data_IF_398870657283
#
_entry.id   IF_398870657283
#
_cell.length_a   1.000
_cell.length_b   1.000
_cell.length_c   1.000
_cell.angle_alpha   90.00
_cell.angle_beta   90.00
_cell.angle_gamma   90.00
#
_symmetry.space_group_name_H-M   'P 1'
#
loop_
_entity.id
_entity.type
_entity.pdbx_description
1 polymer ?
#
# COMPACT_ATOMS: atom_id res chain seq x y z
N UNK A 1 -45.45 -11.16 16.67
CA UNK A 1 -45.74 -10.22 16.23
C UNK A 1 -44.28 -9.45 15.67
N UNK A 2 -43.66 -9.17 15.33
CA UNK A 2 -42.00 -9.30 14.41
C UNK A 2 -41.44 -8.61 15.46
N UNK A 3 -40.13 -9.28 15.21
CA UNK A 3 -38.83 -8.65 15.51
C UNK A 3 -38.03 -7.29 14.49
N UNK A 4 -37.38 -6.36 15.38
CA UNK A 4 -36.37 -6.20 14.67
C UNK A 4 -35.81 -4.60 15.80
N UNK A 5 -34.90 -5.47 16.37
CA UNK A 5 -34.03 -4.73 17.38
C UNK A 5 -33.21 -3.63 15.96
N UNK A 6 -33.38 -2.98 15.74
CA UNK A 6 -32.44 -1.53 14.94
C UNK A 6 -31.68 -0.93 15.92
N UNK A 7 -30.10 -0.98 15.35
CA UNK A 7 -29.12 -0.07 15.53
C UNK A 7 -28.32 -0.03 16.91
N UNK A 8 -28.20 -1.51 16.82
CA UNK A 8 -26.68 -1.22 17.81
C UNK A 8 -25.08 -0.94 16.77
N UNK A 9 -25.27 0.18 17.68
CA UNK A 9 -23.96 1.02 17.39
C UNK A 9 -22.98 -0.37 16.84
N UNK A 10 -21.90 0.41 16.05
CA UNK A 10 -20.96 0.38 15.05
C UNK A 10 -20.37 1.31 15.38
N UNK A 11 -19.96 1.82 16.35
CA UNK A 11 -18.66 2.64 17.13
C UNK A 11 -17.45 1.57 16.89
N UNK A 12 -16.92 0.94 15.70
CA UNK A 12 -15.81 0.02 15.73
C UNK A 12 -14.46 1.38 15.61
N UNK A 13 -13.16 2.01 16.18
CA UNK A 13 -13.10 2.70 15.55
C UNK A 13 -12.27 2.79 14.10
N UNK A 14 -12.90 3.70 13.50
CA UNK A 14 -12.08 4.00 12.27
C UNK A 14 -10.53 4.48 12.31
N UNK A 15 -9.79 3.33 12.16
CA UNK A 15 -8.61 3.31 11.68
C UNK A 15 -8.15 4.33 10.73
N UNK A 16 -7.58 5.52 11.25
CA UNK A 16 -7.21 6.38 10.36
C UNK A 16 -6.63 6.07 8.84
N UNK A 17 -7.68 5.98 7.43
CA UNK A 17 -6.92 5.86 6.71
C UNK A 17 -7.40 4.05 6.01
N UNK A 18 -8.42 3.79 6.57
CA UNK A 18 -9.61 2.54 6.05
C UNK A 18 -10.63 2.95 5.62
N UNK A 19 -10.91 1.78 4.77
CA UNK A 19 -12.19 2.24 3.69
C UNK A 19 -13.12 1.18 3.60
N UNK A 20 -14.34 1.17 4.24
CA UNK A 20 -15.32 0.17 4.12
C UNK A 20 -16.42 0.38 2.69
N UNK A 21 -16.03 -0.78 1.76
CA UNK A 21 -17.15 -0.79 0.96
C UNK A 21 -18.10 -2.02 0.87
N UNK A 22 -19.43 -1.97 1.11
CA UNK A 22 -20.58 -2.58 0.72
C UNK A 22 -21.00 -2.60 -0.48
N UNK A 23 -21.40 -3.97 -0.77
CA UNK A 23 -21.84 -4.55 -1.80
C UNK A 23 -23.12 -5.38 -1.38
N UNK A 24 -24.05 -5.16 -2.57
CA UNK A 24 -25.29 -6.38 -2.43
C UNK A 24 -25.32 -6.90 -4.27
N UNK A 25 -25.65 -7.70 -3.98
CA UNK A 25 -25.95 -8.64 -5.29
C UNK A 25 -27.17 -8.84 -4.65
N UNK A 26 -27.81 -8.16 -6.20
CA UNK A 26 -29.76 -8.37 -6.06
C UNK A 26 -29.91 -9.80 -6.84
N UNK A 27 -29.00 -10.82 -7.21
CA UNK A 27 -29.19 -12.24 -7.91
C UNK A 27 -29.53 -13.09 -6.87
N UNK A 28 -28.52 -12.82 -5.63
CA UNK A 28 -28.17 -13.92 -4.99
C UNK A 28 -29.03 -13.61 -3.51
N UNK A 29 -29.41 -12.24 -3.54
CA UNK A 29 -30.27 -11.15 -2.49
C UNK A 29 -28.82 -11.16 -1.47
N UNK A 30 -27.57 -11.25 -1.22
CA UNK A 30 -26.26 -11.28 -0.34
C UNK A 30 -26.00 -9.97 -0.37
N UNK A 31 -25.73 -9.13 1.06
CA UNK A 31 -24.70 -8.00 0.93
C UNK A 31 -23.36 -8.72 1.93
N UNK A 32 -22.52 -7.89 0.64
CA UNK A 32 -20.94 -8.51 1.60
C UNK A 32 -20.52 -6.50 1.59
N UNK A 33 -19.37 -6.80 3.05
CA UNK A 33 -18.65 -6.06 3.46
C UNK A 33 -17.45 -6.16 3.50
N UNK A 34 -16.37 -5.44 2.37
CA UNK A 34 -15.20 -5.33 2.53
C UNK A 34 -14.01 -4.29 3.41
N UNK A 35 -13.74 -4.37 3.86
CA UNK A 35 -12.94 -3.20 5.10
C UNK A 35 -11.18 -3.49 4.08
N UNK A 36 -11.01 -2.48 3.90
CA UNK A 36 -9.60 -2.17 3.30
C UNK A 36 -8.92 -1.22 4.34
N UNK A 37 -7.78 -1.49 4.70
CA UNK A 37 -6.61 -0.86 5.31
C UNK A 37 -5.82 0.44 4.70
N UNK A 38 -5.03 0.56 5.26
CA UNK A 38 -4.00 1.87 4.70
C UNK A 38 -3.39 1.78 4.00
N UNK A 39 -2.81 0.23 3.93
CA UNK A 39 -1.93 -0.23 3.36
C UNK A 39 -2.01 -0.52 1.92
N UNK A 40 -1.18 0.20 0.58
CA UNK A 40 -0.83 -0.45 -0.30
C UNK A 40 0.74 -0.67 -0.49
N UNK A 41 0.68 -2.31 -1.22
CA UNK A 41 1.96 -2.89 -1.09
C UNK A 41 2.10 -4.15 -2.78
N UNK A 42 3.24 -4.37 -3.11
CA UNK A 42 3.64 -5.16 -4.28
C UNK A 42 4.95 -5.58 -4.13
N UNK A 43 5.33 -6.50 -5.07
CA UNK A 43 7.04 -6.80 -4.71
C UNK A 43 7.22 -7.78 -5.56
N UNK A 44 8.45 -7.29 -6.72
CA UNK A 44 9.12 -8.23 -7.81
C UNK A 44 10.24 -8.11 -7.74
N UNK A 45 11.08 -9.48 -8.42
CA UNK A 45 12.07 -9.53 -8.26
C UNK A 45 13.24 -8.63 -9.11
N UNK A 46 14.00 -7.93 -8.76
CA UNK A 46 14.58 -6.58 -9.71
C UNK A 46 16.08 -8.44 -10.15
N UNK A 47 16.48 -8.91 -9.22
CA UNK A 47 17.26 -10.30 -10.13
C UNK A 47 16.73 -11.17 -9.65
N UNK A 48 16.52 -11.95 -10.64
CA UNK A 48 15.28 -13.40 -10.16
C UNK A 48 16.19 -14.37 -9.13
N UNK A 49 15.47 -14.48 -8.20
CA UNK A 49 15.76 -15.41 -7.23
C UNK A 49 17.04 -14.43 -6.17
N UNK A 50 17.37 -13.51 -6.28
CA UNK A 50 18.45 -12.62 -5.81
C UNK A 50 18.02 -12.01 -5.00
N UNK A 51 17.50 -10.71 -5.40
CA UNK A 51 16.99 -9.45 -5.20
C UNK A 51 15.75 -9.05 -5.47
N UNK A 52 15.25 -8.91 -4.33
CA UNK A 52 13.44 -8.50 -4.66
C UNK A 52 13.35 -7.09 -4.09
N UNK A 53 12.79 -6.84 -4.49
CA UNK A 53 12.18 -5.32 -4.02
C UNK A 53 10.20 -5.05 -3.85
N UNK A 54 10.02 -4.83 -2.78
CA UNK A 54 8.81 -4.30 -2.34
C UNK A 54 8.36 -2.50 -2.56
N UNK A 55 7.10 -2.00 -3.04
CA UNK A 55 6.98 -0.65 -2.58
C UNK A 55 5.78 -0.99 -2.01
N UNK A 56 5.78 -0.20 -0.65
CA UNK A 56 5.08 0.29 0.16
C UNK A 56 4.11 1.70 0.48
N UNK A 57 3.10 1.81 -0.01
CA UNK A 57 2.69 3.41 0.34
C UNK A 57 1.42 3.37 1.62
N UNK A 58 1.76 3.67 1.92
CA UNK A 58 1.04 4.51 3.69
C UNK A 58 0.13 5.29 3.58
N UNK A 59 -1.45 4.97 3.11
CA UNK A 59 -2.34 5.78 3.34
C UNK A 59 -2.39 6.96 4.59
N UNK A 60 -2.64 8.61 4.57
CA UNK A 60 -2.54 9.69 4.75
C UNK A 60 -3.30 10.35 4.94
N UNK A 61 -4.65 10.22 5.57
CA UNK A 61 -6.00 11.11 5.18
C UNK A 61 -4.90 12.71 5.74
N UNK A 62 -5.05 13.84 5.19
CA UNK A 62 -5.18 15.25 5.50
C UNK A 62 -6.19 15.38 6.03
N UNK A 63 -6.26 15.35 7.74
CA UNK A 63 -7.22 16.22 8.32
C UNK A 63 -7.05 17.33 8.29
N UNK A 64 -8.37 18.50 7.97
CA UNK A 64 -8.60 20.06 8.07
C UNK A 64 -9.37 19.75 9.32
N UNK A 65 -8.96 19.62 10.49
CA UNK A 65 -10.03 19.27 11.70
C UNK A 65 -11.07 20.60 12.01
N UNK A 66 -11.19 21.79 11.37
CA UNK A 66 -12.34 22.68 11.04
C UNK A 66 -13.48 22.23 10.33
N UNK A 67 -13.31 21.44 9.26
CA UNK A 67 -14.54 20.85 8.46
C UNK A 67 -15.46 19.69 8.64
N UNK A 68 -14.88 19.08 9.42
CA UNK A 68 -15.71 17.71 10.19
C UNK A 68 -16.88 17.97 10.45
N UNK A 69 -17.46 18.96 11.44
CA UNK A 69 -18.57 19.45 11.81
C UNK A 69 -19.86 19.75 10.94
N UNK A 70 -19.43 20.62 9.59
CA UNK A 70 -20.07 21.17 8.95
C UNK A 70 -20.20 20.39 7.43
N UNK A 71 -19.48 19.68 6.64
CA UNK A 71 -19.65 19.00 5.72
C UNK A 71 -20.03 17.39 5.83
N UNK A 72 -20.12 17.19 7.15
CA UNK A 72 -20.97 15.83 7.33
C UNK A 72 -22.50 16.28 7.37
N UNK A 73 -22.90 17.03 7.82
CA UNK A 73 -24.75 17.58 7.43
C UNK A 73 -24.73 17.85 6.00
N UNK A 74 -23.95 17.89 5.32
CA UNK A 74 -24.42 18.40 3.51
C UNK A 74 -24.54 17.18 2.52
N UNK A 75 -23.98 16.49 3.38
CA UNK A 75 -23.75 15.11 1.75
C UNK A 75 -22.78 15.37 0.93
N UNK A 76 -21.99 16.27 0.45
CA UNK A 76 -21.09 17.28 -0.08
C UNK A 76 -19.90 16.60 -0.11
N UNK A 77 -19.14 15.52 -0.70
CA UNK A 77 -17.71 15.10 -0.86
C UNK A 77 -17.26 16.56 -1.06
N UNK A 78 -16.36 17.00 -0.24
CA UNK A 78 -15.24 18.00 -1.26
C UNK A 78 -14.61 18.09 -2.53
N UNK A 79 -13.89 18.50 -2.90
CA UNK A 79 -13.04 18.05 -3.73
C UNK A 79 -11.91 18.17 -3.51
N UNK A 80 -11.17 18.39 -2.00
CA UNK A 80 -10.45 18.43 -1.09
C UNK A 80 -10.34 16.32 -0.34
N UNK A 81 -11.61 16.43 -0.41
CA UNK A 81 -12.02 14.46 0.20
C UNK A 81 -11.56 13.83 -1.03
N UNK A 82 -11.45 13.83 -2.41
CA UNK A 82 -11.05 13.02 -3.68
C UNK A 82 -9.33 12.60 -2.96
N UNK A 83 -8.34 13.33 -2.63
CA UNK A 83 -7.39 13.11 -3.00
C UNK A 83 -6.66 13.14 -1.01
N UNK A 84 -5.40 12.37 -1.02
CA UNK A 84 -4.66 11.65 0.42
C UNK A 84 -3.07 11.88 -0.18
N UNK A 85 -2.56 11.85 0.92
CA UNK A 85 -0.53 11.72 0.71
C UNK A 85 -0.83 10.32 1.54
N UNK A 86 0.28 9.61 0.13
CA UNK A 86 0.67 8.40 0.23
C UNK A 86 2.16 8.57 0.46
N UNK A 87 1.98 7.81 1.49
CA UNK A 87 4.10 7.71 2.33
C UNK A 87 4.51 6.56 1.50
N UNK A 88 5.55 6.77 0.73
CA UNK A 88 6.34 5.34 0.30
C UNK A 88 7.86 5.20 1.09
N UNK A 89 7.58 4.26 0.83
CA UNK A 89 8.65 3.36 1.65
C UNK A 89 9.48 2.44 0.74
N UNK A 90 10.32 1.66 0.33
CA UNK A 90 10.95 0.81 -0.13
C UNK A 90 11.84 0.04 0.54
N UNK A 91 11.27 -1.22 0.31
CA UNK A 91 12.13 -2.44 0.77
C UNK A 91 12.86 -3.41 -0.02
N UNK A 92 14.44 -3.79 -0.03
CA UNK A 92 15.14 -4.43 -0.84
C UNK A 92 15.49 -5.79 0.22
N UNK A 93 14.90 -6.82 -0.56
CA UNK A 93 14.90 -8.22 -0.08
C UNK A 93 16.16 -9.20 -0.43
N UNK A 94 17.56 -8.91 -0.27
CA UNK A 94 18.70 -9.79 -0.70
C UNK A 94 18.59 -11.02 -0.20
N UNK A 95 18.43 -11.82 -1.36
CA UNK A 95 18.68 -13.60 -0.83
C UNK A 95 19.96 -13.90 -1.41
N UNK A 96 20.94 -12.99 -2.00
CA UNK A 96 22.50 -13.61 -2.48
C UNK A 96 23.29 -13.39 -1.48
N UNK A 97 24.35 -13.70 -1.80
CA UNK A 97 25.59 -13.86 -0.34
C UNK A 97 26.29 -12.32 -0.59
N UNK A 98 26.33 -11.95 -1.89
CA UNK A 98 27.02 -10.65 -1.77
C UNK A 98 25.54 -9.13 -2.08
N UNK A 99 26.15 -8.24 -1.81
CA UNK A 99 25.61 -6.97 -1.26
C UNK A 99 25.12 -6.44 -2.97
N UNK A 100 24.06 -6.03 -2.99
CA UNK A 100 23.51 -5.42 -4.53
C UNK A 100 23.09 -3.79 -3.90
N UNK A 101 24.34 -3.20 -5.04
CA UNK A 101 23.51 -1.36 -5.13
C UNK A 101 22.41 -1.43 -6.31
N UNK A 102 21.47 -1.10 -5.60
CA UNK A 102 20.33 -0.19 -6.35
C UNK A 102 20.58 1.81 -5.85
N UNK A 103 20.70 2.10 -7.57
CA UNK A 103 20.20 3.32 -7.76
C UNK A 103 18.86 3.49 -7.95
N UNK A 104 18.10 4.16 -7.07
CA UNK A 104 16.97 4.84 -7.48
C UNK A 104 16.83 6.39 -8.20
N UNK A 105 15.78 6.59 -9.27
CA UNK A 105 16.01 7.78 -10.21
C UNK A 105 14.79 8.11 -10.44
N UNK A 106 13.42 7.54 -10.17
CA UNK A 106 12.54 8.23 -9.86
C UNK A 106 11.12 7.02 -9.43
N UNK A 107 10.12 7.81 -8.81
CA UNK A 107 9.05 6.81 -9.15
C UNK A 107 7.86 8.25 -9.64
N UNK A 108 7.03 7.41 -10.58
CA UNK A 108 5.82 8.18 -11.27
C UNK A 108 4.57 7.08 -10.50
N UNK A 109 3.51 8.07 -10.10
CA UNK A 109 2.26 7.70 -9.81
C UNK A 109 1.41 7.97 -10.46
N UNK A 110 -0.03 7.86 -10.51
CA UNK A 110 -0.87 8.85 -10.91
C UNK A 110 -1.48 10.40 -11.10
N UNK A 111 -0.78 10.78 -9.64
CA UNK A 111 -1.15 11.84 -9.21
C UNK A 111 0.15 12.55 -8.99
N UNK A 112 1.61 12.18 -9.07
CA UNK A 112 2.90 12.79 -9.32
C UNK A 112 3.79 12.00 -9.24
N UNK A 113 5.23 12.71 -9.34
CA UNK A 113 6.31 11.99 -9.42
C UNK A 113 7.28 12.53 -8.43
N UNK A 114 8.32 11.45 -7.77
CA UNK A 114 8.94 11.46 -6.54
C UNK A 114 10.48 10.91 -7.45
N UNK A 115 11.43 12.28 -7.33
CA UNK A 115 12.74 12.43 -7.97
C UNK A 115 13.46 11.59 -6.18
N UNK A 116 14.19 10.93 -6.44
CA UNK A 116 14.82 10.11 -5.70
C UNK A 116 16.45 11.23 -5.71
N UNK A 117 16.91 11.41 -6.79
CA UNK A 117 18.51 12.44 -6.83
C UNK A 117 19.34 11.35 -6.84
N UNK A 118 18.88 10.08 -7.73
CA UNK A 118 19.84 9.29 -8.09
C UNK A 118 20.68 8.71 -6.68
N UNK A 119 19.78 8.43 -5.91
CA UNK A 119 19.76 8.02 -4.45
C UNK A 119 20.11 6.53 -4.48
N UNK A 120 21.51 5.62 -4.02
CA UNK A 120 22.26 4.63 -4.11
C UNK A 120 21.89 4.15 -2.92
N UNK A 121 21.18 2.40 -2.66
CA UNK A 121 20.72 1.53 -1.33
C UNK A 121 21.49 0.43 -1.98
N UNK A 122 22.32 0.12 -0.66
CA UNK A 122 23.33 -0.84 -0.32
C UNK A 122 22.38 -2.15 0.15
N UNK A 123 21.25 -3.25 -0.56
CA UNK A 123 21.03 -4.36 -0.29
C UNK A 123 22.09 -5.27 0.51
N UNK A 124 22.20 -5.23 1.66
CA UNK A 124 22.86 -6.03 2.49
C UNK A 124 22.45 -7.41 2.58
N UNK A 125 23.72 -8.58 2.10
CA UNK A 125 23.36 -9.92 2.20
C UNK A 125 22.35 -10.19 2.76
N UNK A 126 21.44 -11.28 2.83
CA UNK A 126 20.59 -12.35 3.33
C UNK A 126 19.94 -11.48 4.48
N UNK A 127 19.61 -10.16 4.20
CA UNK A 127 18.74 -9.23 4.98
C UNK A 127 17.41 -8.81 3.94
N UNK A 128 16.65 -7.81 4.71
CA UNK A 128 15.90 -6.85 4.35
C UNK A 128 16.88 -5.31 5.16
N UNK A 129 16.30 -4.43 3.78
CA UNK A 129 17.11 -3.30 3.68
C UNK A 129 15.93 -2.24 3.58
N UNK A 130 15.14 -1.56 4.24
CA UNK A 130 14.27 -0.51 4.25
C UNK A 130 14.07 1.12 4.35
N UNK A 131 13.97 1.79 3.51
CA UNK A 131 13.96 2.80 3.49
C UNK A 131 12.74 3.51 2.83
N UNK A 132 12.21 4.84 4.26
CA UNK A 132 11.42 5.57 3.45
C UNK A 132 11.71 6.78 2.48
N UNK A 133 10.92 6.79 1.66
CA UNK A 133 11.28 7.49 -0.01
C UNK A 133 10.85 8.72 -0.26
N UNK A 134 9.65 9.14 0.07
CA UNK A 134 9.26 10.37 0.22
C UNK A 134 7.37 10.29 0.20
N UNK A 135 6.77 11.15 -0.35
CA UNK A 135 5.19 11.16 -0.35
C UNK A 135 4.99 11.32 -1.75
N UNK A 136 3.84 10.70 -2.27
CA UNK A 136 3.08 10.38 -3.72
C UNK A 136 1.70 11.29 -2.88
N UNK A 137 0.60 11.90 -4.06
CA UNK A 137 -0.93 12.36 -4.05
C UNK A 137 -1.05 10.86 -4.22
N UNK A 138 -2.56 10.55 -3.52
CA UNK A 138 -3.19 9.31 -4.25
C UNK A 138 -4.76 9.73 -4.03
N UNK A 139 -5.47 8.73 -4.63
CA UNK A 139 -7.01 8.83 -4.67
C UNK A 139 -7.19 8.22 -3.63
N UNK A 140 -8.05 9.19 -2.83
CA UNK A 140 -8.60 8.67 -0.61
C UNK A 140 -9.23 7.07 -1.08
N UNK A 141 -10.32 6.89 -1.55
CA UNK A 141 -11.16 5.76 -2.44
C UNK A 141 -10.14 4.59 -3.33
N UNK A 142 -9.30 4.49 -3.58
CA UNK A 142 -8.75 4.04 -4.36
C UNK A 142 -8.27 2.91 -3.90
N UNK A 143 -8.43 1.60 -4.40
CA UNK A 143 -8.37 0.36 -4.49
C UNK A 143 -7.08 -0.43 -4.85
N UNK A 144 -6.33 0.51 -5.64
CA UNK A 144 -4.87 0.29 -6.10
C UNK A 144 -4.42 1.48 -6.81
N UNK A 145 -2.73 1.45 -6.54
CA UNK A 145 -2.00 2.59 -7.17
C UNK A 145 -1.49 1.91 -7.87
N UNK A 146 -1.14 2.70 -9.30
CA UNK A 146 -0.21 2.69 -10.60
C UNK A 146 0.98 3.17 -10.37
N UNK A 147 2.00 2.25 -10.32
CA UNK A 147 3.55 3.25 -10.08
C UNK A 147 4.27 2.44 -11.59
N UNK A 148 4.89 3.52 -11.62
CA UNK A 148 6.60 3.37 -12.39
C UNK A 148 8.10 3.71 -11.89
N UNK A 149 8.39 2.53 -11.17
CA UNK A 149 9.82 2.80 -10.50
C UNK A 149 10.93 2.34 -11.53
N UNK A 150 12.03 3.73 -11.59
CA UNK A 150 13.26 3.37 -12.56
C UNK A 150 14.13 3.25 -11.22
N UNK A 151 14.84 2.32 -11.56
CA UNK A 151 16.19 1.84 -10.96
C UNK A 151 16.94 1.44 -11.89
N UNK A 152 18.38 1.21 -11.33
CA UNK A 152 19.55 1.20 -12.37
C UNK A 152 20.26 -0.36 -11.18
N UNK A 153 20.22 -1.33 -11.49
CA UNK A 153 20.78 -1.92 -10.84
C UNK A 153 22.08 -3.13 -11.49
N UNK A 154 23.29 -2.85 -11.05
CA UNK A 154 24.57 -3.52 -11.77
C UNK A 154 25.04 -2.70 -12.63
N UNK A 155 24.78 -1.23 -13.00
CA UNK A 155 24.68 -0.72 -13.99
C UNK A 155 23.70 -0.65 -15.30
N UNK A 156 22.90 -1.55 -15.13
CA UNK A 156 21.74 -1.85 -15.75
C UNK A 156 20.73 -1.05 -15.77
N UNK A 157 19.64 -0.18 -16.07
CA UNK A 157 18.40 0.27 -16.49
C UNK A 157 17.08 -0.42 -16.13
N UNK A 158 16.78 0.02 -15.45
CA UNK A 158 15.87 -1.01 -15.30
C UNK A 158 14.46 0.18 -14.88
N UNK A 159 12.95 -0.54 -15.67
CA UNK A 159 11.92 0.11 -15.28
C UNK A 159 10.72 -1.22 -14.92
N UNK A 160 10.16 -0.66 -13.43
CA UNK A 160 9.40 -1.57 -13.02
C UNK A 160 7.92 -0.84 -12.98
N UNK A 161 6.76 -1.71 -13.76
CA UNK A 161 5.68 -0.93 -13.33
C UNK A 161 4.99 -2.37 -12.74
N UNK A 162 4.20 -1.63 -11.53
CA UNK A 162 3.43 -2.40 -10.28
C UNK A 162 2.42 -1.58 -10.19
N UNK A 163 1.41 -2.59 -9.95
CA UNK A 163 0.35 -2.17 -9.16
C UNK A 163 0.42 -2.78 -7.87
N UNK A 164 0.00 -1.52 -6.99
CA UNK A 164 0.14 -1.78 -5.34
C UNK A 164 -1.44 -1.93 -5.11
N UNK A 165 -1.69 -2.94 -4.37
CA UNK A 165 -3.33 -3.46 -4.24
C UNK A 165 -3.62 -2.96 -3.06
N UNK A 166 -4.54 -2.08 -2.45
CA UNK A 166 -5.30 -1.90 -1.47
C UNK A 166 -5.26 -2.90 -0.72
N UNK A 167 -4.74 -3.46 0.51
CA UNK A 167 -4.85 -4.56 1.23
C UNK A 167 -6.06 -4.47 2.05
N UNK A 168 -6.84 -5.37 2.31
CA UNK A 168 -7.97 -5.82 3.11
C UNK A 168 -7.42 -6.39 4.93
N UNK A 169 -8.67 -5.78 5.73
CA UNK A 169 -8.07 -6.04 6.78
C UNK A 169 -7.61 -7.92 7.27
N UNK A 170 -8.42 -8.84 6.23
CA UNK A 170 -8.43 -10.01 6.20
C UNK A 170 -7.14 -10.61 5.47
N UNK A 171 -6.94 -9.59 4.32
CA UNK A 171 -5.29 -9.87 3.47
C UNK A 171 -4.04 -9.68 4.25
N UNK A 172 -4.58 -8.80 5.28
CA UNK A 172 -3.34 -8.30 6.23
C UNK A 172 -2.78 -9.40 7.62
N UNK A 173 -4.42 -9.68 7.83
CA UNK A 173 -3.94 -11.12 8.88
C UNK A 173 -3.74 -12.43 8.31
N UNK A 174 -4.14 -12.74 7.00
CA UNK A 174 -3.76 -13.93 6.25
C UNK A 174 -1.81 -13.37 5.95
N UNK A 175 -1.69 -12.57 5.60
CA UNK A 175 -0.05 -12.69 4.59
C UNK A 175 0.78 -11.78 5.72
N UNK A 176 0.83 -11.65 6.91
CA UNK A 176 1.41 -10.95 7.61
C UNK A 176 1.70 -10.78 9.61
N UNK A 177 0.90 -12.80 9.51
CA UNK A 177 0.96 -12.75 10.88
C UNK A 177 1.89 -13.75 10.88
N UNK A 178 2.29 -14.05 12.17
CA UNK A 178 3.34 -15.27 12.44
C UNK A 178 3.17 -16.38 11.85
N UNK A 179 4.01 -17.26 10.75
CA UNK A 179 4.22 -18.18 10.30
C UNK A 179 3.16 -18.03 8.89
N UNK A 180 2.75 -17.13 8.66
CA UNK A 180 2.14 -16.98 7.03
C UNK A 180 3.13 -16.47 6.21
N UNK A 181 2.57 -16.78 4.63
CA UNK A 181 3.58 -16.44 3.92
C UNK A 181 3.26 -14.99 3.15
N UNK A 182 4.28 -14.28 3.07
CA UNK A 182 4.26 -12.80 2.11
C UNK A 182 3.86 -13.30 1.19
N UNK A 183 2.77 -12.18 0.22
CA UNK A 183 2.53 -12.37 -1.04
C UNK A 183 2.96 -12.04 -2.04
N UNK A 184 4.24 -11.90 -1.88
CA UNK A 184 5.59 -11.40 -2.86
C UNK A 184 5.96 -12.82 -3.49
N UNK A 185 6.75 -12.93 -4.96
CA UNK A 185 6.82 -13.98 -5.21
C UNK A 185 8.11 -15.26 -4.34
N UNK A 186 8.93 -14.43 -3.31
CA UNK A 186 9.60 -14.78 -2.71
C UNK A 186 8.99 -15.29 -1.26
N UNK A 187 7.73 -14.78 -1.00
CA UNK A 187 7.06 -14.73 0.82
C UNK A 187 7.36 -16.22 1.15
N UNK A 188 7.51 -17.13 0.71
CA UNK A 188 7.66 -18.70 1.18
C UNK A 188 9.33 -18.50 1.73
N UNK A 189 10.13 -17.55 1.55
CA UNK A 189 11.95 -17.60 1.74
C UNK A 189 12.04 -16.69 2.53
N UNK A 190 12.94 -17.10 3.81
CA UNK A 190 13.69 -16.29 5.00
C UNK A 190 14.75 -15.18 4.24
N UNK A 191 15.28 -14.05 4.31
CA UNK A 191 16.23 -13.47 4.86
C UNK A 191 16.32 -13.23 6.51
N UNK A 192 17.25 -13.09 6.59
CA UNK A 192 17.21 -12.72 8.32
C UNK A 192 16.94 -11.05 8.43
N UNK A 193 16.11 -10.88 8.92
CA UNK A 193 15.15 -9.47 9.49
C UNK A 193 15.90 -8.56 10.28
#
# INVERSE_FOLDING_TARGET
>A
MFMMAGLALLITGCNYGTMTVSSYDGITGKSSTTVYSKYYDNGVWLLKDKLGIVVMVDHEKKQMPIAHGMVQSMGALGPGDSFASGKVSIALWNFDSVPHQVKFKRLLASGGELDFQNQVITAVPHEQTETEVGVIPLFNYGKSVQITLEVEVAGKPRRIELELPRRTQQQLNQFFSPGSVRPYPWGGRSVKG
#
